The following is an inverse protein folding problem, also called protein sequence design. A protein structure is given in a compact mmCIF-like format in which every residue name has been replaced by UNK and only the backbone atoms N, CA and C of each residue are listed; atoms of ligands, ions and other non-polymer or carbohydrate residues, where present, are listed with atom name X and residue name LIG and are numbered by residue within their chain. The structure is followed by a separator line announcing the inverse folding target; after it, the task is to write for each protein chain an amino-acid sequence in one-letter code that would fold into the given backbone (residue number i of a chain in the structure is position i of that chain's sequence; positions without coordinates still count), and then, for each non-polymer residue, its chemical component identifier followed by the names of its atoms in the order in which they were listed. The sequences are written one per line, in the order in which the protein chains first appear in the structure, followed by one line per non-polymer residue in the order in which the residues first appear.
data_IF_251808705493
#
_entry.id   IF_251808705493
#
_cell.length_a   1.000
_cell.length_b   1.000
_cell.length_c   1.000
_cell.angle_alpha   90.00
_cell.angle_beta   90.00
_cell.angle_gamma   90.00
#
_symmetry.space_group_name_H-M   'P 1'
#
loop_
_entity.id
_entity.type
_entity.pdbx_description
1 polymer ?
#
# COMPACT_ATOMS: atom_id res chain seq x y z
N UNK A 1 -6.89 13.80 6.90
CA UNK A 1 -5.50 13.88 7.43
C UNK A 1 -4.37 13.83 6.33
N UNK A 2 -4.07 12.29 6.00
CA UNK A 2 -2.70 12.03 5.35
C UNK A 2 -3.15 12.72 4.14
N UNK A 3 -3.51 12.60 2.82
CA UNK A 3 -4.44 13.22 1.60
C UNK A 3 -3.86 15.05 2.58
N UNK A 4 -4.43 15.76 2.84
CA UNK A 4 -4.97 17.06 3.42
C UNK A 4 -3.61 17.97 4.27
N UNK A 5 -2.65 16.54 4.51
CA UNK A 5 -2.02 17.07 5.07
C UNK A 5 -0.38 17.03 4.62
N UNK A 6 0.41 18.54 5.13
CA UNK A 6 2.21 18.56 4.40
C UNK A 6 2.94 17.30 4.60
N UNK A 7 3.74 17.25 3.72
CA UNK A 7 5.13 16.06 3.59
C UNK A 7 5.25 15.41 5.41
N UNK A 8 5.18 16.52 5.96
CA UNK A 8 5.75 16.06 7.85
C UNK A 8 5.06 15.55 8.14
N UNK A 9 3.62 15.88 7.92
CA UNK A 9 2.44 15.16 8.98
C UNK A 9 2.09 13.91 8.11
N UNK A 10 2.04 14.03 6.44
CA UNK A 10 2.24 12.52 5.70
C UNK A 10 3.27 11.52 6.32
N UNK A 11 4.21 11.93 6.38
CA UNK A 11 5.54 10.99 7.38
C UNK A 11 5.33 10.56 7.70
N UNK A 12 4.75 11.25 9.51
CA UNK A 12 4.65 10.91 10.32
C UNK A 12 2.88 9.92 10.73
N UNK A 13 2.38 10.02 9.97
CA UNK A 13 1.11 9.35 9.98
C UNK A 13 1.41 8.10 9.58
N UNK A 14 2.17 8.23 8.01
CA UNK A 14 2.79 6.77 7.68
C UNK A 14 3.91 6.33 8.29
N UNK A 15 4.76 6.59 9.13
CA UNK A 15 5.62 6.13 10.21
C UNK A 15 4.12 5.10 11.58
N UNK A 16 3.81 5.46 11.75
CA UNK A 16 2.62 4.66 12.34
C UNK A 16 1.89 3.64 12.01
N UNK A 17 1.48 4.16 10.50
CA UNK A 17 0.58 2.85 9.56
C UNK A 17 1.21 1.64 9.38
N UNK A 18 2.99 2.41 9.35
CA UNK A 18 3.94 1.10 8.57
C UNK A 18 4.81 0.55 9.65
N UNK A 19 4.26 0.81 10.87
CA UNK A 19 4.74 0.50 12.54
C UNK A 19 3.20 -0.91 12.49
N UNK A 20 2.19 -0.26 12.53
CA UNK A 20 0.65 -0.95 12.77
C UNK A 20 0.86 -2.33 11.35
N UNK A 21 1.22 -1.75 10.16
CA UNK A 21 0.45 -3.28 9.52
C UNK A 21 2.11 -3.97 9.43
N UNK A 22 2.66 -3.90 10.43
CA UNK A 22 4.15 -5.12 10.50
C UNK A 22 3.14 -6.03 11.13
N UNK A 23 2.02 -6.09 11.86
CA UNK A 23 1.34 -6.05 12.75
C UNK A 23 0.49 -7.02 12.10
N UNK A 24 0.15 -8.56 11.55
CA UNK A 24 -0.53 -9.43 10.95
C UNK A 24 -2.29 -8.70 11.36
N UNK A 25 -2.66 -8.79 12.42
CA UNK A 25 -4.09 -8.97 13.47
C UNK A 25 -3.91 -6.97 12.67
N UNK A 26 -3.29 -6.37 13.16
CA UNK A 26 -3.87 -4.99 12.66
C UNK A 26 -3.87 -4.70 11.02
N UNK A 27 -2.90 -5.59 10.59
CA UNK A 27 -2.98 -5.21 8.55
C UNK A 27 -4.59 -5.74 8.42
N UNK A 28 -5.01 -6.83 9.25
CA UNK A 28 -6.51 -7.25 8.83
C UNK A 28 -7.18 -6.34 9.18
N UNK A 29 -7.40 -5.41 10.07
CA UNK A 29 -8.20 -4.33 10.45
C UNK A 29 -7.87 -2.94 9.19
N UNK A 30 -6.75 -2.76 8.94
CA UNK A 30 -6.23 -1.60 8.23
C UNK A 30 -6.68 -1.78 6.60
N UNK A 31 -6.67 -3.57 6.41
CA UNK A 31 -7.07 -3.92 4.97
C UNK A 31 -8.70 -3.95 5.11
N UNK A 32 -9.29 -3.57 5.93
CA UNK A 32 -11.02 -3.43 5.83
C UNK A 32 -11.20 -2.15 5.96
N UNK A 33 -10.35 -0.89 6.31
CA UNK A 33 -10.92 0.20 6.71
C UNK A 33 -10.83 1.05 5.29
N UNK A 34 -11.57 1.75 5.09
CA UNK A 34 -11.85 2.86 4.23
C UNK A 34 -10.68 2.49 3.20
N UNK A 35 -10.99 2.90 1.72
CA UNK A 35 -9.52 3.90 1.10
C UNK A 35 -10.06 4.96 0.80
N UNK A 36 -9.12 5.82 1.50
CA UNK A 36 -8.62 7.08 1.09
C UNK A 36 -8.08 7.30 -0.41
N UNK A 37 -7.97 8.21 -0.82
CA UNK A 37 -7.15 8.10 -2.17
C UNK A 37 -5.47 7.79 -2.45
N UNK A 38 -5.36 6.40 -1.98
CA UNK A 38 -4.14 5.66 -1.68
C UNK A 38 -3.34 5.38 -2.99
N UNK A 39 -3.96 5.55 -3.92
CA UNK A 39 -3.46 5.24 -5.11
C UNK A 39 -2.72 6.52 -6.15
N UNK A 40 -3.15 7.41 -5.37
CA UNK A 40 -2.59 8.89 -5.76
C UNK A 40 -1.08 8.68 -4.58
N UNK A 41 -0.78 8.35 -4.03
CA UNK A 41 0.63 8.33 -3.02
C UNK A 41 1.73 7.34 -3.99
N UNK A 42 1.01 6.61 -5.08
CA UNK A 42 1.95 5.67 -5.81
C UNK A 42 2.23 6.43 -6.80
N UNK A 43 3.33 7.50 -7.25
CA UNK A 43 3.22 8.16 -8.06
C UNK A 43 5.15 8.63 -8.06
N UNK A 44 5.90 9.18 -9.00
CA UNK A 44 7.26 9.49 -9.01
C UNK A 44 7.29 10.98 -8.62
N UNK A 45 6.27 11.61 -8.97
CA UNK A 45 6.61 12.85 -8.22
C UNK A 45 6.37 13.23 -6.76
N UNK A 46 5.91 12.18 -6.34
CA UNK A 46 5.40 12.28 -4.33
C UNK A 46 7.09 12.24 -3.67
N UNK A 47 7.38 12.99 -2.90
CA UNK A 47 8.69 12.96 -1.82
C UNK A 47 8.80 11.65 -1.78
N UNK A 48 10.17 11.31 -2.07
CA UNK A 48 10.98 10.05 -1.86
C UNK A 48 10.32 9.15 -0.38
N UNK A 49 10.28 10.20 0.85
CA UNK A 49 10.02 9.38 2.21
C UNK A 49 8.99 8.87 2.07
N UNK A 50 8.04 9.72 1.80
CA UNK A 50 6.61 9.38 1.41
C UNK A 50 5.57 8.42 0.76
N UNK A 51 6.65 8.51 0.02
CA UNK A 51 6.58 7.16 -1.32
C UNK A 51 7.11 5.62 -0.87
N UNK A 52 8.43 5.70 0.18
CA UNK A 52 9.02 5.17 0.68
C UNK A 52 8.12 4.10 1.42
N UNK A 53 7.80 4.95 2.19
CA UNK A 53 6.87 4.60 3.07
C UNK A 53 5.66 4.04 2.91
N UNK A 54 4.80 4.92 1.93
CA UNK A 54 3.64 3.88 1.35
C UNK A 54 3.88 2.47 0.48
N UNK A 55 5.31 2.81 -0.05
CA UNK A 55 5.27 1.35 -0.92
C UNK A 55 5.59 -0.01 0.74
N UNK A 56 6.52 0.09 1.50
CA UNK A 56 6.46 -0.80 2.85
C UNK A 56 5.48 -0.14 3.57
N UNK A 57 4.50 -0.24 3.18
CA UNK A 57 3.12 -0.01 4.25
C UNK A 57 2.58 -1.32 3.12
N UNK A 58 2.03 -0.62 1.91
CA UNK A 58 1.21 -1.87 0.97
C UNK A 58 2.48 -3.15 1.14
N UNK A 59 3.27 -2.97 1.19
CA UNK A 59 4.24 -4.37 1.20
C UNK A 59 3.81 -5.22 2.58
N UNK A 60 3.54 -4.55 3.70
CA UNK A 60 3.17 -4.87 4.80
C UNK A 60 1.45 -6.10 4.70
N UNK A 61 0.62 -5.12 3.94
CA UNK A 61 -0.75 -5.60 3.58
C UNK A 61 -0.85 -6.80 2.89
N UNK A 62 0.26 -6.46 1.62
CA UNK A 62 0.15 -7.45 0.57
C UNK A 62 0.81 -8.86 1.46
N UNK A 63 1.36 -9.07 2.14
CA UNK A 63 2.54 -10.14 2.92
C UNK A 63 0.99 -10.78 3.54
N UNK A 64 -0.08 -9.55 4.62
CA UNK A 64 -1.29 -10.56 5.51
C UNK A 64 -2.45 -10.76 3.98
N UNK A 65 -2.19 -10.31 3.31
CA UNK A 65 -3.41 -10.74 2.29
C UNK A 65 -3.30 -12.19 2.02
N UNK A 66 -1.91 -12.57 1.52
CA UNK A 66 -1.30 -13.95 1.22
C UNK A 66 -1.59 -14.95 2.51
N UNK A 67 -2.10 -14.63 3.69
CA UNK A 67 -2.41 -15.56 4.54
C UNK A 67 -3.57 -15.91 5.01
N UNK A 68 -4.67 -15.38 4.16
CA UNK A 68 -6.27 -15.41 4.44
C UNK A 68 -6.54 -16.54 2.58
N UNK A 69 -6.34 -17.45 2.93
CA UNK A 69 -6.48 -18.15 1.40
C UNK A 69 -7.58 -18.78 1.41
N UNK A 70 -8.90 -18.63 2.48
CA UNK A 70 -10.46 -18.92 2.71
C UNK A 70 -11.22 -18.63 0.96
N UNK A 71 -12.27 -19.75 1.00
CA UNK A 71 -13.27 -18.90 0.01
C UNK A 71 -14.14 -17.99 0.37
N UNK A 72 -13.94 -17.26 1.47
CA UNK A 72 -14.88 -16.38 2.14
C UNK A 72 -14.07 -14.74 1.55
N UNK A 73 -13.37 -14.82 1.39
CA UNK A 73 -12.68 -13.18 0.85
C UNK A 73 -13.19 -12.11 0.31
N UNK A 74 -14.44 -12.54 -0.65
CA UNK A 74 -15.04 -11.59 -1.23
C UNK A 74 -16.24 -10.91 -0.19
N UNK A 75 -16.30 -11.67 0.51
CA UNK A 75 -17.55 -11.25 1.61
C UNK A 75 -17.52 -11.03 2.78
N UNK A 76 -15.87 -10.38 3.39
CA UNK A 76 -15.20 -9.64 4.39
C UNK A 76 -14.52 -8.72 4.24
N UNK A 77 -14.47 -7.79 3.29
CA UNK A 77 -13.82 -6.58 2.85
C UNK A 77 -14.52 -5.74 1.73
N UNK A 78 -15.22 -4.34 2.32
CA UNK A 78 -15.99 -3.56 1.08
C UNK A 78 -15.19 -2.97 0.05
N UNK A 79 -16.02 -2.74 -1.11
CA UNK A 79 -15.46 -2.45 -2.47
C UNK A 79 -14.99 -1.25 -2.27
N UNK A 80 -15.10 -0.08 -1.19
CA UNK A 80 -13.91 0.88 -1.41
C UNK A 80 -13.13 0.76 -0.53
N UNK A 81 -12.56 -0.85 0.21
CA UNK A 81 -11.40 -0.75 1.10
C UNK A 81 -10.10 -0.98 0.56
N UNK A 82 -8.96 -0.73 1.21
CA UNK A 82 -7.89 -1.23 0.85
C UNK A 82 -7.88 -2.13 0.26
N UNK A 83 -8.08 -3.41 0.96
CA UNK A 83 -8.24 -4.22 0.38
C UNK A 83 -8.35 -4.49 -1.35
N UNK A 84 -9.48 -4.05 -1.43
CA UNK A 84 -10.21 -3.85 -2.94
C UNK A 84 -9.47 -2.82 -3.55
N UNK A 85 -8.67 -2.04 -3.07
CA UNK A 85 -7.83 -1.16 -3.99
C UNK A 85 -6.44 -1.77 -4.37
N UNK A 86 -6.06 -2.49 -3.19
CA UNK A 86 -4.64 -3.05 -3.49
C UNK A 86 -4.89 -4.88 -4.12
N UNK A 87 -5.76 -5.74 -4.13
CA UNK A 87 -5.86 -6.96 -4.29
C UNK A 87 -6.18 -6.96 -5.99
N UNK A 88 -6.57 -6.30 -6.73
CA UNK A 88 -6.74 -6.64 -8.13
C UNK A 88 -7.07 -4.98 -9.50
N UNK A 89 -6.82 -3.93 -8.59
CA UNK A 89 -7.20 -2.85 -9.55
C UNK A 89 -5.88 -2.38 -10.63
N UNK A 90 -6.75 -2.56 -11.73
CA UNK A 90 -5.30 -2.33 -13.17
C UNK A 90 -5.16 -0.99 -12.74
N UNK A 91 -5.82 0.00 -12.04
CA UNK A 91 -4.74 1.50 -12.24
C UNK A 91 -3.41 1.17 -10.65
N UNK A 92 -3.81 0.44 -9.96
CA UNK A 92 -2.46 -0.36 -8.78
C UNK A 92 -1.54 -0.56 -9.56
N UNK A 93 -2.06 -1.51 -10.39
CA UNK A 93 -0.82 -2.05 -10.98
C UNK A 93 -0.29 -1.15 -12.28
N UNK A 94 -0.97 -0.47 -12.65
CA UNK A 94 -0.35 0.51 -13.66
C UNK A 94 0.61 1.52 -13.55
N UNK A 95 0.21 1.95 -11.65
CA UNK A 95 1.01 2.70 -10.71
C UNK A 95 2.55 2.30 -10.26
N UNK A 96 2.36 0.69 -10.17
CA UNK A 96 3.83 0.04 -9.76
C UNK A 96 4.51 -0.29 -10.78
N UNK A 97 3.72 -0.67 -12.25
CA UNK A 97 4.54 -0.47 -13.26
C UNK A 97 5.75 0.88 -14.32
N UNK A 98 5.09 1.96 -13.68
CA UNK A 98 5.11 3.33 -13.88
C UNK A 98 6.24 3.49 -12.81
N UNK A 99 6.52 2.50 -11.38
CA UNK A 99 7.62 2.74 -10.33
C UNK A 99 8.27 2.50 -10.22
N UNK A 100 8.19 1.43 -11.27
CA UNK A 100 9.51 0.07 -11.88
C UNK A 100 11.15 1.09 -12.61
N UNK A 101 10.39 1.92 -13.13
CA UNK A 101 11.10 2.97 -14.10
C UNK A 101 11.93 4.17 -13.38
N UNK A 102 10.98 3.88 -12.27
CA UNK A 102 11.75 5.41 -11.08
C UNK A 102 13.27 5.56 -11.39
N UNK A 103 13.89 6.43 -11.05
CA UNK A 103 15.51 7.05 -10.94
C UNK A 103 16.07 6.36 -10.09
N UNK A 104 15.42 6.54 -8.84
CA UNK A 104 15.71 6.10 -7.40
C UNK A 104 15.80 4.94 -7.31
N UNK A 105 16.77 4.11 -7.40
CA UNK A 105 17.06 2.76 -6.95
C UNK A 105 16.63 1.94 -5.36
N UNK A 106 16.04 2.39 -4.79
CA UNK A 106 15.52 2.37 -3.34
C UNK A 106 14.29 1.86 -3.43
N UNK A 107 13.56 2.83 -4.20
CA UNK A 107 11.87 3.13 -5.02
C UNK A 107 11.85 1.90 -5.97
N UNK A 108 13.11 1.77 -6.34
CA UNK A 108 12.28 -0.05 -7.88
C UNK A 108 12.41 -1.10 -7.02
N UNK A 109 13.68 -0.60 -6.26
CA UNK A 109 13.85 -2.55 -4.95
C UNK A 109 12.34 -2.56 -4.64
N UNK A 110 12.02 -1.71 -3.59
CA UNK A 110 11.03 -1.74 -2.97
C UNK A 110 9.49 -2.18 -4.03
N UNK A 111 9.47 -1.63 -4.98
CA UNK A 111 8.25 -1.91 -6.07
C UNK A 111 8.82 -3.34 -6.49
N UNK A 112 9.71 -3.77 -7.00
CA UNK A 112 10.07 -5.13 -7.51
C UNK A 112 9.58 -6.15 -6.46
N UNK A 113 10.24 -5.99 -4.63
CA UNK A 113 9.77 -6.56 -3.73
C UNK A 113 7.89 -6.67 -3.91
N UNK A 114 7.53 -5.63 -3.87
CA UNK A 114 5.89 -5.71 -3.68
C UNK A 114 5.37 -6.84 -4.79
N UNK A 115 5.37 -6.16 -5.91
CA UNK A 115 4.88 -7.25 -7.32
C UNK A 115 5.23 -8.47 -6.70
N UNK A 116 6.64 -8.91 -6.87
CA UNK A 116 7.19 -10.26 -6.60
C UNK A 116 6.50 -11.33 -5.51
N UNK A 117 5.71 -10.89 -4.34
CA UNK A 117 4.79 -11.25 -3.68
C UNK A 117 3.37 -10.85 -4.03
N UNK A 118 2.41 -10.81 -4.82
CA UNK A 118 1.19 -10.63 -5.84
C UNK A 118 1.11 -11.63 -6.59
N UNK A 119 2.74 -12.26 -7.30
CA UNK A 119 2.66 -13.31 -7.94
C UNK A 119 2.88 -14.75 -7.07
#
# INVERSE_FOLDING_TARGET
MLFEGNERTQVQVLKVLVNLSANPAMAEHLLNSQAPPLLSLFDGYINKDVLLRVLVFATNLTKSMRHDKGSAIHNRYNEDSIFSTLSDSSLYTQKLASLLHHHDAEIKEQVAKLIMQQC
#
